data_IF_686446888171
#
_entry.id   IF_686446888171
#
_cell.length_a   1.000
_cell.length_b   1.000
_cell.length_c   1.000
_cell.angle_alpha   90.00
_cell.angle_beta   90.00
_cell.angle_gamma   90.00
#
_symmetry.space_group_name_H-M   'P 1'
#
loop_
_entity.id
_entity.type
_entity.pdbx_description
1 polymer ?
#
# COMPACT_ATOMS: atom_id res chain seq x y z
N UNK A 1 -33.13 -7.49 -9.59
CA UNK A 1 -31.55 -7.99 -9.92
C UNK A 1 -31.07 -6.60 -9.92
N UNK A 2 -31.96 -5.51 -10.56
CA UNK A 2 -31.32 -3.99 -10.54
C UNK A 2 -31.13 -3.32 -9.47
N UNK A 3 -32.34 -3.39 -8.15
CA UNK A 3 -32.13 -3.09 -6.75
C UNK A 3 -30.97 -3.49 -6.47
N UNK A 4 -30.70 -4.35 -6.41
CA UNK A 4 -29.40 -5.43 -5.65
C UNK A 4 -28.48 -5.23 -6.01
N UNK A 5 -27.62 -4.70 -7.60
CA UNK A 5 -26.34 -4.40 -8.05
C UNK A 5 -26.44 -2.94 -7.51
N UNK A 6 -27.38 -2.15 -7.90
CA UNK A 6 -27.52 -1.45 -7.28
C UNK A 6 -27.10 -0.85 -5.85
N UNK A 7 -27.57 -1.27 -4.75
CA UNK A 7 -27.46 -1.46 -3.61
C UNK A 7 -25.88 -1.82 -3.48
N UNK A 8 -25.09 -2.80 -3.67
CA UNK A 8 -24.14 -3.71 -3.53
C UNK A 8 -22.99 -2.28 -4.20
N UNK A 9 -22.96 -1.21 -5.21
CA UNK A 9 -22.26 -1.35 -6.16
C UNK A 9 -22.01 0.56 -6.14
N UNK A 10 -22.84 1.03 -4.87
CA UNK A 10 -23.78 2.51 -4.50
C UNK A 10 -23.78 2.68 -3.62
N UNK A 11 -23.94 1.34 -2.03
CA UNK A 11 -24.82 1.86 -1.02
C UNK A 11 -23.44 1.07 -0.14
N UNK A 12 -23.54 -0.30 -0.35
CA UNK A 12 -22.19 -0.67 0.07
C UNK A 12 -20.99 -0.63 0.15
N UNK A 13 -20.40 0.16 -1.56
CA UNK A 13 -19.52 0.42 -1.84
C UNK A 13 -19.51 1.55 -2.65
N UNK A 14 -18.38 1.76 -2.95
CA UNK A 14 -18.41 3.51 -3.31
C UNK A 14 -18.40 3.15 -4.82
N UNK A 15 -19.46 4.08 -5.55
CA UNK A 15 -19.56 3.64 -6.97
C UNK A 15 -18.09 4.83 -7.73
N UNK A 16 -16.90 3.58 -8.61
CA UNK A 16 -16.00 4.53 -8.84
C UNK A 16 -15.84 3.82 -10.30
N UNK A 17 -16.11 4.71 -11.45
CA UNK A 17 -16.52 4.30 -12.40
C UNK A 17 -15.16 4.18 -12.93
N UNK A 18 -14.07 4.07 -14.32
CA UNK A 18 -13.10 4.24 -14.79
C UNK A 18 -12.60 5.29 -14.97
N UNK A 19 -13.26 6.39 -15.54
CA UNK A 19 -13.00 7.69 -15.48
C UNK A 19 -12.77 8.52 -14.27
N UNK A 20 -13.34 8.27 -13.23
CA UNK A 20 -13.03 8.62 -11.46
C UNK A 20 -11.67 7.64 -11.16
N UNK A 21 -11.50 6.54 -11.26
CA UNK A 21 -10.41 5.60 -11.27
C UNK A 21 -9.20 6.42 -11.64
N UNK A 22 -9.26 6.78 -13.00
CA UNK A 22 -8.05 7.81 -13.51
C UNK A 22 -7.78 9.05 -13.04
N UNK A 23 -8.49 9.78 -12.61
CA UNK A 23 -8.35 10.79 -12.32
C UNK A 23 -7.66 10.86 -10.88
N UNK A 24 -8.75 9.26 -9.96
CA UNK A 24 -7.80 9.24 -8.64
C UNK A 24 -6.38 8.95 -9.11
N UNK A 25 -5.80 8.48 -10.28
CA UNK A 25 -4.36 7.79 -10.22
C UNK A 25 -3.51 9.26 -10.55
N UNK A 26 -4.25 9.98 -11.34
CA UNK A 26 -3.40 11.66 -11.70
C UNK A 26 -3.63 12.26 -10.72
N UNK A 27 -4.56 12.69 -9.78
CA UNK A 27 -4.43 13.67 -8.32
C UNK A 27 -3.34 12.94 -7.44
N UNK A 28 -3.50 11.54 -7.32
CA UNK A 28 -2.50 10.92 -6.56
C UNK A 28 -0.97 11.50 -6.88
N UNK A 29 -0.77 11.54 -8.42
CA UNK A 29 0.80 11.76 -9.04
C UNK A 29 1.12 13.51 -8.91
N UNK A 30 -0.35 14.28 -8.65
CA UNK A 30 -0.62 15.66 -8.86
C UNK A 30 0.23 16.27 -7.18
N UNK A 31 -0.47 15.20 -6.31
CA UNK A 31 -0.03 16.01 -4.64
C UNK A 31 1.19 15.46 -4.23
N UNK A 32 1.41 13.69 -4.94
CA UNK A 32 2.48 13.28 -3.99
C UNK A 32 4.05 12.99 -4.59
N UNK A 33 4.19 13.10 -5.83
CA UNK A 33 5.24 12.95 -6.75
C UNK A 33 6.35 14.17 -6.13
N UNK A 34 5.84 15.09 -5.98
CA UNK A 34 6.95 15.56 -4.92
C UNK A 34 7.41 15.09 -3.62
N UNK A 35 7.38 14.02 -3.32
CA UNK A 35 7.61 13.38 -2.66
C UNK A 35 8.53 12.19 -3.02
N UNK A 36 9.03 11.66 -3.98
CA UNK A 36 9.54 10.55 -4.61
C UNK A 36 10.35 10.40 -4.39
N UNK A 37 11.22 11.47 -4.39
CA UNK A 37 13.05 11.46 -4.04
C UNK A 37 13.18 12.00 -2.48
N UNK A 38 12.42 11.86 -1.57
CA UNK A 38 12.16 12.06 -0.28
C UNK A 38 13.02 10.58 0.28
N UNK A 39 13.58 10.94 1.04
CA UNK A 39 14.48 9.96 2.31
C UNK A 39 12.81 9.30 2.98
N UNK A 40 12.79 7.95 2.80
CA UNK A 40 11.95 7.27 3.50
C UNK A 40 12.21 5.82 4.42
N UNK A 41 12.46 5.19 5.38
CA UNK A 41 13.10 4.24 5.84
C UNK A 41 12.84 2.71 5.32
N UNK A 42 13.93 1.71 5.26
CA UNK A 42 13.64 0.50 4.75
C UNK A 42 13.26 -0.54 5.63
N UNK A 43 12.05 -1.55 5.43
CA UNK A 43 11.77 -2.43 5.94
C UNK A 43 12.62 -3.68 6.03
N UNK A 44 13.36 -3.56 7.24
CA UNK A 44 14.37 -4.43 7.39
C UNK A 44 14.22 -5.86 7.84
N UNK A 45 12.86 -6.35 8.83
CA UNK A 45 12.54 -7.30 9.31
C UNK A 45 11.19 -7.31 9.55
N UNK A 46 10.32 -8.25 9.00
CA UNK A 46 8.71 -8.26 9.10
C UNK A 46 8.65 -9.71 9.88
N UNK A 47 7.68 -9.20 10.98
CA UNK A 47 7.16 -10.29 12.00
C UNK A 47 5.06 -9.73 11.77
N UNK A 48 4.35 -11.25 11.02
CA UNK A 48 2.86 -10.90 10.93
C UNK A 48 2.21 -12.19 11.75
N UNK A 49 0.98 -11.99 12.44
CA UNK A 49 0.12 -12.72 11.94
C UNK A 49 -0.71 -12.66 11.58
N UNK A 50 -1.38 -13.82 10.76
CA UNK A 50 -2.57 -13.72 9.32
C UNK A 50 -3.53 -14.17 9.98
N UNK A 51 -4.10 -14.09 10.57
CA UNK A 51 -5.55 -14.58 10.42
C UNK A 51 -6.86 -14.75 9.06
N UNK A 52 -6.94 -16.01 8.80
CA UNK A 52 -8.24 -16.22 7.55
C UNK A 52 -9.29 -16.50 8.16
N UNK A 53 -10.25 -16.20 7.68
CA UNK A 53 -11.69 -16.43 7.51
C UNK A 53 -12.47 -16.39 6.79
N UNK A 54 -12.24 -17.15 5.20
CA UNK A 54 -12.82 -17.54 4.29
C UNK A 54 -14.07 -17.39 4.55
N UNK A 55 -14.96 -17.98 5.52
CA UNK A 55 -16.34 -17.84 5.08
C UNK A 55 -17.33 -16.58 5.50
N UNK A 56 -16.12 -15.46 5.81
CA UNK A 56 -16.34 -14.20 6.41
C UNK A 56 -16.17 -13.07 5.32
N UNK A 57 -15.10 -13.61 4.50
CA UNK A 57 -14.11 -13.56 3.18
C UNK A 57 -13.32 -11.89 4.11
N UNK A 58 -12.63 -12.66 5.53
CA UNK A 58 -12.09 -11.81 6.44
C UNK A 58 -10.47 -12.16 6.54
N UNK A 59 -9.58 -11.22 6.87
CA UNK A 59 -8.58 -11.51 7.02
C UNK A 59 -8.01 -10.15 7.74
N UNK A 60 -7.80 -10.81 9.12
CA UNK A 60 -6.85 -9.85 10.32
C UNK A 60 -5.54 -10.13 10.09
N UNK A 61 -4.98 -8.82 10.46
CA UNK A 61 -3.24 -9.10 10.07
C UNK A 61 -2.38 -8.24 11.41
N UNK A 62 -1.89 -8.83 12.21
CA UNK A 62 -1.35 -8.18 13.12
C UNK A 62 0.50 -8.01 12.98
N UNK A 63 1.50 -7.26 12.70
CA UNK A 63 2.42 -7.04 12.10
C UNK A 63 3.26 -5.98 13.12
N UNK A 64 4.58 -6.49 13.31
CA UNK A 64 5.78 -5.12 13.31
C UNK A 64 6.93 -5.73 12.44
N UNK A 65 6.96 -4.26 12.14
CA UNK A 65 8.32 -3.86 11.34
C UNK A 65 9.49 -3.25 11.94
N UNK A 66 10.66 -3.74 11.51
CA UNK A 66 11.54 -3.30 11.78
C UNK A 66 11.96 -2.55 10.63
N UNK A 67 12.04 -0.19 10.76
CA UNK A 67 12.34 0.15 9.89
C UNK A 67 13.92 0.75 10.58
N UNK A 68 14.27 1.08 9.08
CA UNK A 68 16.03 1.26 8.92
C UNK A 68 16.46 2.65 8.78
N UNK A 69 16.57 3.51 8.77
CA UNK A 69 17.27 4.89 8.00
C UNK A 69 18.87 4.53 7.30
N UNK A 70 18.39 3.91 6.10
CA UNK A 70 19.60 3.55 5.21
C UNK A 70 20.32 4.67 4.23
N UNK A 71 19.66 5.80 4.93
CA UNK A 71 20.30 6.80 4.00
C UNK A 71 21.43 7.90 5.02
N UNK A 72 21.80 8.66 4.61
CA UNK A 72 22.81 9.77 4.91
C UNK A 72 21.78 11.10 5.68
N UNK A 73 20.91 11.03 5.27
CA UNK A 73 19.92 12.34 6.06
C UNK A 73 18.91 11.49 6.99
N UNK A 74 18.77 12.65 8.45
CA UNK A 74 17.61 12.26 9.08
C UNK A 74 16.17 12.08 8.23
N UNK A 75 14.87 11.26 8.68
CA UNK A 75 13.90 11.37 8.37
C UNK A 75 13.10 11.94 9.44
N UNK A 76 12.53 13.01 9.13
CA UNK A 76 11.84 13.64 9.70
C UNK A 76 10.17 13.24 9.66
N UNK A 77 9.68 12.52 8.66
CA UNK A 77 8.32 12.15 8.21
C UNK A 77 8.88 10.97 7.41
N UNK A 78 7.35 9.97 8.10
CA UNK A 78 7.26 8.75 7.64
C UNK A 78 5.62 9.05 6.92
N UNK A 79 6.12 8.33 5.51
CA UNK A 79 4.88 8.72 4.86
C UNK A 79 4.22 7.34 4.66
N UNK A 80 2.99 6.92 5.41
CA UNK A 80 2.82 5.23 5.00
C UNK A 80 1.42 5.33 3.73
N UNK A 81 1.46 4.46 3.17
CA UNK A 81 0.88 4.32 1.90
C UNK A 81 0.02 2.91 2.44
N UNK A 82 -1.24 2.82 2.54
CA UNK A 82 -2.38 1.84 3.09
C UNK A 82 -3.41 1.65 1.90
N UNK A 83 -3.70 0.49 1.67
CA UNK A 83 -5.57 0.57 0.52
C UNK A 83 -6.13 1.20 1.39
N UNK A 84 -7.01 2.14 1.16
CA UNK A 84 -7.90 2.57 1.56
C UNK A 84 -8.97 1.47 1.67
N UNK A 85 -9.37 0.32 1.36
CA UNK A 85 -10.22 -0.46 1.95
C UNK A 85 -10.01 -1.50 3.33
N UNK A 86 -8.50 -1.00 3.54
CA UNK A 86 -8.09 -1.65 4.47
C UNK A 86 -8.48 -0.78 6.05
N UNK A 87 -9.45 -1.39 7.31
CA UNK A 87 -9.63 -0.90 8.14
C UNK A 87 -8.20 -0.83 8.83
N UNK A 88 -7.65 0.49 9.63
CA UNK A 88 -6.70 0.51 10.28
C UNK A 88 -7.12 0.25 11.73
N UNK A 89 -6.90 -0.47 12.61
CA UNK A 89 -7.44 -0.61 14.09
C UNK A 89 -6.20 0.23 14.65
N UNK A 90 -5.09 -0.43 14.46
CA UNK A 90 -3.89 -0.20 15.33
C UNK A 90 -2.57 0.99 14.39
N UNK A 91 -2.31 1.87 14.55
CA UNK A 91 -0.65 2.36 14.03
C UNK A 91 0.31 2.64 15.19
N UNK A 92 1.25 2.08 15.62
CA UNK A 92 2.35 2.52 16.81
C UNK A 92 3.21 2.60 16.15
N UNK A 93 4.05 3.55 16.65
CA UNK A 93 6.16 3.93 15.76
C UNK A 93 6.33 4.85 16.44
N UNK A 94 5.81 5.16 17.74
CA UNK A 94 6.87 6.03 18.56
C UNK A 94 5.73 7.95 18.53
N UNK A 95 6.09 8.54 19.45
CA UNK A 95 5.58 10.07 19.56
C UNK A 95 5.84 10.76 17.80
N UNK A 96 4.13 11.03 17.45
CA UNK A 96 4.31 11.58 16.17
C UNK A 96 3.10 12.09 16.14
N UNK A 97 3.11 13.54 14.76
CA UNK A 97 1.61 13.90 14.36
C UNK A 97 1.58 13.80 13.22
N UNK A 98 0.14 13.91 13.26
CA UNK A 98 -0.48 13.55 11.49
C UNK A 98 -0.10 14.99 10.46
N UNK A 99 0.15 15.39 9.74
CA UNK A 99 0.80 16.13 8.67
C UNK A 99 -0.30 16.48 7.67
N UNK A 100 -0.77 15.39 7.10
CA UNK A 100 -1.74 15.14 6.08
C UNK A 100 -2.33 13.81 6.28
N UNK A 101 -3.58 13.33 5.95
CA UNK A 101 -4.13 12.62 6.02
C UNK A 101 -5.07 12.41 5.04
N UNK A 102 -4.58 11.63 3.93
CA UNK A 102 -5.55 11.27 2.37
C UNK A 102 -6.24 10.06 2.43
N UNK A 103 -7.79 10.11 3.05
CA UNK A 103 -8.04 8.74 3.06
C UNK A 103 -8.41 7.76 1.78
N UNK A 104 -8.94 8.94 0.60
CA UNK A 104 -9.19 8.66 -0.90
C UNK A 104 -7.96 7.66 -1.02
N UNK A 105 -7.07 8.16 -1.14
CA UNK A 105 -5.58 8.07 -1.50
C UNK A 105 -5.09 6.73 -0.61
N UNK A 106 -6.06 6.86 0.69
CA UNK A 106 -5.03 5.89 1.62
C UNK A 106 -3.20 6.43 2.07
N UNK A 107 -3.18 7.37 1.83
CA UNK A 107 -1.75 8.11 2.45
C UNK A 107 -1.50 8.63 3.25
N UNK A 108 -0.77 8.74 4.03
CA UNK A 108 -0.69 9.48 6.13
C UNK A 108 0.63 10.24 5.59
N UNK A 109 0.45 11.34 5.52
CA UNK A 109 2.08 11.64 6.41
C UNK A 109 1.99 12.18 7.41
N UNK A 110 3.21 11.08 8.90
CA UNK A 110 3.13 11.60 10.03
C UNK A 110 4.50 12.35 10.14
N UNK A 111 4.73 13.58 11.10
CA UNK A 111 6.29 13.81 11.43
C UNK A 111 6.41 12.99 12.95
N UNK A 112 7.29 12.86 12.72
CA UNK A 112 7.98 11.94 14.01
C UNK A 112 8.50 13.08 14.55
N UNK A 113 8.21 12.96 15.84
CA UNK A 113 8.49 13.58 16.82
C UNK A 113 10.41 14.11 17.39
N UNK A 114 10.80 13.16 16.71
CA UNK A 114 12.52 12.89 16.82
C UNK A 114 12.67 12.36 15.40
N UNK A 115 13.46 13.36 14.49
CA UNK A 115 13.53 12.84 13.04
C UNK A 115 14.14 11.16 13.15
N UNK A 116 14.24 10.36 12.30
CA UNK A 116 15.39 9.09 12.81
C UNK A 116 16.38 9.33 12.14
N UNK A 117 17.20 9.06 13.02
CA UNK A 117 18.68 9.76 12.14
C UNK A 117 19.54 8.38 11.13
N UNK A 118 20.64 8.73 10.74
CA UNK A 118 21.46 7.62 9.85
C UNK A 118 21.71 6.59 10.85
N UNK A 119 21.25 5.88 9.74
CA UNK A 119 21.51 4.03 10.86
C UNK A 119 20.88 4.20 12.18
N UNK A 120 19.74 4.51 12.11
CA UNK A 120 18.91 4.14 13.16
C UNK A 120 17.89 3.30 12.67
N UNK A 121 16.85 2.99 13.54
CA UNK A 121 15.99 1.99 13.48
C UNK A 121 14.90 2.12 14.78
N UNK A 122 13.52 1.93 14.14
CA UNK A 122 12.59 1.97 15.03
C UNK A 122 11.40 0.80 14.09
N UNK A 123 10.47 0.68 15.75
CA UNK A 123 9.77 -0.42 15.53
C UNK A 123 7.93 0.25 14.64
N UNK A 124 7.62 -0.39 13.99
CA UNK A 124 6.26 0.04 13.35
C UNK A 124 5.28 -0.85 13.45
N UNK A 125 4.50 -0.93 14.31
CA UNK A 125 3.10 -1.64 15.04
C UNK A 125 1.95 -1.58 13.95
N UNK A 126 1.15 -2.59 13.38
CA UNK A 126 0.16 -2.48 13.02
C UNK A 126 -0.73 -3.80 13.43
N UNK A 127 -2.24 -3.00 13.24
CA UNK A 127 -3.15 -4.00 13.42
C UNK A 127 -4.35 -3.79 12.39
N UNK A 128 -4.53 -4.55 11.34
CA UNK A 128 -5.16 -4.17 10.36
C UNK A 128 -6.41 -5.09 10.08
N UNK A 129 -7.45 -4.64 9.21
CA UNK A 129 -8.90 -6.14 9.04
C UNK A 129 -9.15 -5.33 7.33
N UNK A 130 -9.18 -6.31 6.54
CA UNK A 130 -9.53 -6.41 5.31
C UNK A 130 -10.97 -7.33 4.84
N UNK A 131 -12.09 -6.53 4.97
CA UNK A 131 -13.89 -7.45 4.88
C UNK A 131 -14.36 -6.73 3.82
N UNK A 132 -13.82 -6.97 3.12
CA UNK A 132 -14.69 -6.30 1.41
C UNK A 132 -16.02 -7.30 1.83
N UNK A 133 -17.08 -6.09 1.47
CA UNK A 133 -18.64 -6.36 1.85
C UNK A 133 -19.17 -6.25 0.08
N UNK A 134 -19.94 -6.92 -0.24
CA UNK A 134 -20.59 -7.26 -1.35
C UNK A 134 -19.75 -7.15 -2.69
N UNK A 135 -20.36 -6.44 -3.48
CA UNK A 135 -19.43 -6.58 -4.61
C UNK A 135 -19.05 -4.87 -5.09
N UNK A 136 -17.93 -4.37 -5.22
CA UNK A 136 -17.77 -3.16 -5.84
C UNK A 136 -18.16 -2.54 -7.90
N UNK A 137 -17.90 -2.14 -8.03
CA UNK A 137 -18.37 -2.14 -10.08
C UNK A 137 -17.93 -2.93 -10.90
N UNK A 138 -16.02 -2.85 -10.35
CA UNK A 138 -15.27 -3.59 -10.92
C UNK A 138 -14.69 -4.74 -10.47
N UNK A 139 -15.90 -6.03 -9.70
CA UNK A 139 -16.08 -7.07 -9.69
C UNK A 139 -15.74 -7.34 -7.98
N UNK A 140 -15.35 -6.49 -7.32
CA UNK A 140 -14.11 -6.51 -6.60
C UNK A 140 -13.47 -8.05 -5.98
N UNK A 141 -12.41 -7.76 -4.94
CA UNK A 141 -11.79 -8.71 -4.48
C UNK A 141 -12.18 -10.20 -4.17
N UNK A 142 -11.60 -10.91 -5.04
CA UNK A 142 -11.80 -12.33 -4.67
C UNK A 142 -10.25 -13.16 -4.06
N UNK A 143 -9.65 -12.18 -3.06
CA UNK A 143 -8.41 -12.77 -2.66
C UNK A 143 -8.77 -13.46 -1.91
N UNK A 144 -9.74 -13.22 -0.68
CA UNK A 144 -10.31 -14.27 0.28
C UNK A 144 -11.25 -15.05 0.00
N UNK A 145 -11.52 -16.14 -0.27
CA UNK A 145 -12.55 -16.95 -0.49
C UNK A 145 -12.77 -18.27 0.04
N UNK A 146 -14.12 -18.54 0.25
CA UNK A 146 -14.37 -20.04 1.15
C UNK A 146 -13.37 -20.89 0.40
N UNK A 147 -13.02 -21.14 -0.80
CA UNK A 147 -12.64 -22.47 -1.47
C UNK A 147 -11.25 -22.11 -1.87
N UNK A 148 -10.19 -20.78 -1.42
CA UNK A 148 -9.22 -20.62 -1.34
C UNK A 148 -8.67 -18.99 -0.96
N UNK A 149 -7.39 -18.74 -0.86
CA UNK A 149 -6.80 -17.22 -0.62
C UNK A 149 -5.73 -16.97 -1.10
N UNK A 150 -5.75 -16.12 -1.87
CA UNK A 150 -4.78 -15.46 -2.23
C UNK A 150 -4.23 -13.68 -2.12
N UNK A 151 -3.87 -13.40 -1.28
CA UNK A 151 -3.15 -11.93 -1.21
C UNK A 151 -1.63 -11.34 -0.69
N UNK A 152 -1.17 -10.81 -1.41
CA UNK A 152 -0.17 -10.02 -1.48
C UNK A 152 0.33 -9.36 -0.16
N UNK A 153 0.89 -8.76 -0.32
CA UNK A 153 1.76 -8.01 1.10
C UNK A 153 1.41 -6.64 0.38
N UNK A 154 1.66 -5.74 -0.77
CA UNK A 154 1.43 -4.83 -1.54
C UNK A 154 0.04 -3.98 -1.11
N UNK A 155 -1.01 -5.50 -1.23
CA UNK A 155 -2.36 -4.97 -1.27
C UNK A 155 -3.24 -5.22 -0.17
N UNK A 156 -2.21 -5.22 1.47
CA UNK A 156 -2.66 -5.50 2.66
C UNK A 156 -1.97 -4.88 3.49
N UNK A 157 -0.77 -5.20 3.55
CA UNK A 157 0.52 -4.25 4.15
C UNK A 157 0.78 -2.93 4.23
N UNK A 158 1.48 -2.39 5.06
CA UNK A 158 2.14 -0.86 5.02
C UNK A 158 2.63 -0.37 4.23
N UNK A 159 2.84 0.37 3.20
CA UNK A 159 3.98 0.77 2.60
C UNK A 159 4.58 1.81 3.21
N UNK A 160 5.69 2.10 2.51
CA UNK A 160 6.88 3.93 2.53
C UNK A 160 6.88 4.37 1.46
N UNK A 161 6.67 5.84 1.72
CA UNK A 161 6.66 6.39 0.49
C UNK A 161 6.36 6.86 -0.67
N UNK A 162 6.61 7.32 -1.46
CA UNK A 162 5.54 7.35 -2.85
C UNK A 162 5.83 6.40 -3.87
N UNK A 163 4.54 6.26 -4.54
CA UNK A 163 4.89 4.55 -5.49
C UNK A 163 4.53 4.89 -6.62
N UNK A 164 5.66 4.65 -7.47
CA UNK A 164 5.38 4.57 -9.06
C UNK A 164 4.28 4.35 -9.54
N UNK A 165 3.90 2.94 -9.19
CA UNK A 165 3.15 1.79 -9.24
C UNK A 165 1.73 2.57 -9.66
N UNK A 166 1.11 3.53 -8.65
CA UNK A 166 0.21 3.85 -8.33
C UNK A 166 -0.37 5.06 -9.40
N UNK A 167 1.03 5.72 -10.41
CA UNK A 167 0.60 6.76 -11.11
C UNK A 167 -0.32 6.23 -12.19
N UNK A 168 -0.82 7.11 -12.98
CA UNK A 168 -1.32 6.80 -13.80
C UNK A 168 -0.42 6.23 -15.46
N UNK A 169 -0.83 5.32 -16.28
CA UNK A 169 0.34 4.53 -16.85
C UNK A 169 -0.03 4.47 -18.51
N UNK A 170 -1.46 4.94 -18.79
CA UNK A 170 -1.95 5.23 -20.20
C UNK A 170 -1.57 7.11 -20.46
N UNK A 171 -0.62 6.75 -21.78
CA UNK A 171 -0.31 7.87 -21.91
C UNK A 171 -1.22 9.03 -22.77
N UNK A 172 -2.44 8.52 -23.11
CA UNK A 172 -3.30 9.62 -23.61
C UNK A 172 -4.24 10.51 -22.35
N UNK A 173 -4.42 9.60 -21.64
CA UNK A 173 -5.07 9.79 -20.25
C UNK A 173 -4.11 10.58 -19.64
N UNK A 174 -2.86 10.61 -19.23
CA UNK A 174 -1.80 11.39 -18.69
C UNK A 174 -1.96 12.72 -19.33
N UNK A 175 -1.99 12.73 -20.45
CA UNK A 175 -2.16 14.07 -21.34
C UNK A 175 -3.63 14.95 -21.37
N UNK A 176 -4.46 14.38 -21.56
CA UNK A 176 -5.53 14.79 -20.96
C UNK A 176 -5.79 15.52 -19.51
N UNK A 177 -5.20 14.43 -18.75
CA UNK A 177 -4.98 15.03 -17.17
C UNK A 177 -3.77 16.35 -17.11
N UNK A 178 -3.00 16.74 -18.34
CA UNK A 178 -1.99 17.44 -18.01
C UNK A 178 -0.99 17.03 -17.44
N UNK A 179 -0.37 15.51 -17.27
CA UNK A 179 0.63 14.63 -16.67
C UNK A 179 1.37 14.99 -17.74
N UNK A 180 2.88 14.84 -17.52
CA UNK A 180 3.69 14.79 -18.61
C UNK A 180 4.24 13.41 -18.90
N UNK A 181 5.00 13.23 -20.01
CA UNK A 181 5.20 11.49 -20.05
C UNK A 181 6.01 11.02 -19.39
N UNK A 182 5.22 9.39 -18.79
CA UNK A 182 6.59 8.66 -18.01
C UNK A 182 7.81 8.52 -18.74
N UNK A 183 9.17 8.34 -18.08
CA UNK A 183 10.39 8.18 -18.45
C UNK A 183 9.99 6.79 -19.71
N UNK A 184 10.85 6.96 -20.69
CA UNK A 184 10.98 5.38 -21.00
C UNK A 184 12.02 4.85 -20.11
N UNK A 185 12.29 3.36 -20.17
CA UNK A 185 12.91 2.29 -20.17
C UNK A 185 14.34 2.71 -20.06
N UNK A 186 15.67 2.82 -19.13
CA UNK A 186 16.72 3.20 -19.71
C UNK A 186 17.44 2.66 -20.83
N UNK A 187 18.55 3.45 -21.43
CA UNK A 187 19.60 2.22 -22.45
C UNK A 187 19.83 1.18 -21.93
N UNK A 188 20.21 0.21 -22.66
CA UNK A 188 20.65 -1.06 -22.16
C UNK A 188 22.20 -0.80 -21.98
N UNK A 189 22.73 0.46 -21.88
CA UNK A 189 24.40 0.73 -21.99
C UNK A 189 24.34 1.17 -20.45
N UNK A 190 22.73 1.82 -19.92
CA UNK A 190 23.25 2.41 -19.22
C UNK A 190 23.48 1.36 -17.79
N UNK A 191 24.62 1.19 -17.24
CA UNK A 191 25.48 0.01 -16.37
C UNK A 191 24.74 0.95 -14.66
N UNK A 192 24.34 2.19 -14.83
CA UNK A 192 23.89 2.69 -13.35
C UNK A 192 22.30 2.16 -13.32
N UNK A 193 21.63 1.67 -14.06
CA UNK A 193 20.39 1.31 -14.04
C UNK A 193 20.41 -0.13 -14.40
N UNK A 194 21.13 -0.92 -14.66
CA UNK A 194 21.30 -2.24 -14.08
C UNK A 194 21.35 -2.30 -12.81
N UNK A 195 21.41 -1.86 -11.94
CA UNK A 195 20.66 -1.87 -10.48
C UNK A 195 19.47 -2.12 -10.16
N UNK A 196 18.80 -1.89 -10.79
CA UNK A 196 17.32 -1.51 -10.79
C UNK A 196 16.79 -2.51 -11.44
N UNK A 197 16.20 -3.08 -10.15
CA UNK A 197 15.06 -4.72 -11.09
C UNK A 197 13.89 -4.08 -11.56
N UNK A 198 13.45 -4.67 -12.40
CA UNK A 198 11.79 -4.38 -12.95
C UNK A 198 10.69 -4.66 -11.73
N UNK A 199 10.41 -5.54 -10.81
CA UNK A 199 10.14 -5.74 -9.71
C UNK A 199 9.74 -4.00 -8.86
N UNK A 200 11.25 -3.88 -8.43
CA UNK A 200 11.49 -2.40 -7.56
C UNK A 200 13.17 -2.03 -7.64
N UNK A 201 12.92 -0.59 -7.19
CA UNK A 201 14.11 0.03 -7.43
C UNK A 201 15.02 -0.35 -6.07
N UNK A 202 14.12 -1.11 -4.84
CA UNK A 202 14.45 -0.95 -2.95
C UNK A 202 14.20 -2.45 -2.96
N UNK A 203 14.77 -3.50 -3.77
CA UNK A 203 15.36 -4.71 -3.21
C UNK A 203 15.85 -4.94 -2.33
N UNK A 204 15.98 -5.09 -1.11
CA UNK A 204 16.40 -5.51 -0.26
C UNK A 204 16.51 -6.77 0.19
N UNK A 205 16.99 -7.07 0.80
CA UNK A 205 17.46 -8.38 2.03
C UNK A 205 16.19 -8.34 3.42
N UNK A 206 15.20 -8.77 3.37
CA UNK A 206 14.52 -9.09 4.81
C UNK A 206 14.12 -9.99 5.04
N UNK A 207 14.16 -9.98 6.36
CA UNK A 207 14.11 -10.58 7.25
C UNK A 207 12.56 -10.92 7.60
N UNK A 208 12.02 -12.34 7.09
CA UNK A 208 10.64 -12.68 7.00
C UNK A 208 9.88 -13.34 7.96
N UNK A 209 9.13 -13.09 8.78
CA UNK A 209 8.64 -14.66 10.06
C UNK A 209 6.75 -14.19 10.08
N UNK A 210 6.16 -14.98 9.46
CA UNK A 210 4.91 -15.31 9.56
C UNK A 210 4.30 -16.37 10.11
N UNK A 211 3.04 -16.52 10.54
CA UNK A 211 2.38 -17.29 11.32
C UNK A 211 1.19 -16.94 10.56
N UNK A 212 0.47 -18.25 9.55
CA UNK A 212 -0.98 -17.54 9.22
C UNK A 212 -1.45 -19.14 9.92
N UNK A 213 -2.93 -18.40 10.24
CA UNK A 213 -3.94 -19.63 10.67
C UNK A 213 -5.08 -19.47 9.49
N UNK A 214 -6.34 -20.18 10.06
CA UNK A 214 -7.00 -19.85 8.87
C UNK A 214 -8.39 -21.04 9.98
N UNK A 215 -9.87 -20.63 9.68
CA UNK A 215 -10.68 -21.21 9.86
C UNK A 215 -11.01 -21.94 9.33
N UNK A 216 -11.93 -23.17 10.23
CA UNK A 216 -12.80 -24.00 8.92
C UNK A 216 -11.86 -25.11 8.43
N UNK A 217 -12.05 -25.71 7.66
CA UNK A 217 -11.00 -27.25 6.96
C UNK A 217 -10.26 -26.51 6.43
N UNK A 218 -9.96 -25.43 5.92
CA UNK A 218 -8.53 -24.63 5.36
C UNK A 218 -6.91 -25.35 5.88
N UNK A 219 -6.20 -25.49 5.13
CA UNK A 219 -4.76 -25.68 5.69
C UNK A 219 -4.02 -24.15 5.00
N UNK A 220 -3.38 -23.93 5.79
CA UNK A 220 -2.52 -23.00 5.78
C UNK A 220 -1.10 -23.45 4.79
N UNK A 221 -1.00 -23.52 3.62
CA UNK A 221 0.35 -23.87 2.91
C UNK A 221 1.85 -22.84 2.82
#
# INVERSE_FOLDING_TARGET
LGGWIFYNTNVLNEYVPGDLARERAAQYEKDYRQYKDLPQPRIASIKTEVDIFPEERRVDLRGRYRLENRTDQPIPELHVALNPTIEVRRLEFGPHTVVRADEVQGYTIYRLAEPLAPGAAMDFEFDLSSRPEGFPLDGGSTAVVRNGTFFNNYAALPQFGYSERRQLQDRNERRKQGLPALPRMNPIDDLAAHRNNYLTTTGDWVDFETVVSTSGDQIAL
#
